data_IF_131243977872
#
_entry.id   IF_131243977872
#
_cell.length_a   1.000
_cell.length_b   1.000
_cell.length_c   1.000
_cell.angle_alpha   90.00
_cell.angle_beta   90.00
_cell.angle_gamma   90.00
#
_symmetry.space_group_name_H-M   'P 1'
#
loop_
_entity.id
_entity.type
_entity.pdbx_description
1 polymer ?
#
# COMPACT_ATOMS: atom_id res chain seq x y z
N UNK A 1 -8.16 -8.59 -18.95
CA UNK A 1 -7.46 -9.23 -18.36
C UNK A 1 -6.54 -8.06 -17.78
N UNK A 2 -5.80 -7.81 -16.56
CA UNK A 2 -5.22 -7.33 -15.43
C UNK A 2 -3.80 -7.28 -16.46
N UNK A 3 -3.10 -6.71 -16.97
CA UNK A 3 -1.99 -6.84 -17.76
C UNK A 3 -0.40 -7.53 -16.61
N UNK A 4 -0.97 -8.27 -15.34
CA UNK A 4 0.03 -9.07 -15.04
C UNK A 4 0.73 -8.41 -13.27
N UNK A 5 -0.26 -7.13 -13.53
CA UNK A 5 0.40 -6.60 -12.44
C UNK A 5 0.36 -7.00 -11.17
N UNK A 6 1.34 -7.38 -10.50
CA UNK A 6 1.33 -7.52 -9.00
C UNK A 6 1.43 -6.72 -7.75
N UNK A 7 2.13 -5.77 -8.18
CA UNK A 7 2.14 -4.35 -7.45
C UNK A 7 1.68 -3.48 -7.61
N UNK A 8 1.02 -2.79 -6.50
CA UNK A 8 0.23 -0.91 -6.42
C UNK A 8 1.04 -0.65 -5.50
N UNK A 9 1.37 0.69 -5.99
CA UNK A 9 2.31 1.60 -4.78
C UNK A 9 1.55 2.75 -5.15
N UNK A 10 0.47 3.48 -3.62
CA UNK A 10 0.12 4.91 -3.31
C UNK A 10 1.03 5.64 -2.88
N UNK A 11 1.18 6.77 -3.34
CA UNK A 11 2.06 7.78 -2.99
C UNK A 11 1.35 8.64 -2.00
N UNK A 12 1.33 9.42 -0.84
CA UNK A 12 0.63 10.22 -0.02
C UNK A 12 -0.75 9.31 -0.15
N UNK A 13 -0.87 8.08 0.30
CA UNK A 13 -2.23 7.60 0.51
C UNK A 13 -2.94 8.00 1.21
N UNK A 14 -2.82 8.76 2.17
CA UNK A 14 -3.84 9.45 3.34
C UNK A 14 -4.74 8.66 3.91
N UNK A 15 -6.18 8.83 3.65
CA UNK A 15 -7.36 7.63 3.78
C UNK A 15 -7.67 7.42 2.75
N UNK A 16 -7.12 7.07 1.38
CA UNK A 16 -7.15 5.64 0.73
C UNK A 16 -7.72 4.62 0.91
N UNK A 17 -8.78 4.30 0.74
CA UNK A 17 -8.77 2.63 1.32
C UNK A 17 -9.38 1.57 0.06
N UNK A 18 -8.73 1.91 -1.10
CA UNK A 18 -8.56 0.84 -2.07
C UNK A 18 -8.39 -0.66 -1.84
N UNK A 19 -7.26 -0.46 -1.17
CA UNK A 19 -6.81 -1.80 -0.42
C UNK A 19 -8.07 -2.88 0.24
N UNK A 20 -8.78 -2.08 0.77
CA UNK A 20 -10.15 -2.54 1.44
C UNK A 20 -11.19 -2.99 0.53
N UNK A 21 -11.65 -2.12 -0.82
CA UNK A 21 -12.64 -1.92 -1.15
C UNK A 21 -12.90 -2.39 -2.59
N UNK A 22 -11.61 -2.51 -2.93
CA UNK A 22 -11.38 -2.88 -4.93
C UNK A 22 -11.17 -4.37 -4.94
N UNK A 23 -11.48 -4.83 -6.00
CA UNK A 23 -11.62 -6.33 -6.11
C UNK A 23 -10.43 -6.57 -6.71
N UNK A 24 -9.15 -6.86 -6.18
CA UNK A 24 -7.76 -7.50 -6.13
C UNK A 24 -7.84 -8.37 -6.63
N UNK A 25 -6.71 -9.15 -8.07
CA UNK A 25 -6.27 -10.32 -7.77
C UNK A 25 -6.02 -10.84 -6.56
N UNK A 26 -5.55 -11.85 -6.46
CA UNK A 26 -5.27 -12.67 -5.33
C UNK A 26 -3.78 -12.46 -5.15
N UNK A 27 -3.07 -12.36 -5.72
CA UNK A 27 -1.78 -11.93 -5.22
C UNK A 27 -0.88 -10.41 -5.91
N UNK A 28 -2.10 -9.84 -5.95
CA UNK A 28 -1.52 -8.40 -5.72
C UNK A 28 -1.06 -8.04 -4.27
N UNK A 29 -0.22 -7.02 -4.09
CA UNK A 29 0.29 -6.72 -3.18
C UNK A 29 0.00 -5.47 -3.44
N UNK A 30 -0.38 -4.35 -1.71
CA UNK A 30 -0.19 -3.02 -2.31
C UNK A 30 0.28 -2.35 -1.11
N UNK A 31 0.86 -1.99 -1.55
CA UNK A 31 2.30 -0.57 -0.93
C UNK A 31 1.74 1.11 -0.72
N UNK A 32 1.62 1.29 0.74
CA UNK A 32 0.63 3.08 0.61
C UNK A 32 2.37 3.57 1.47
N UNK A 33 2.40 4.49 1.03
CA UNK A 33 3.76 5.67 1.06
C UNK A 33 3.13 6.46 1.56
N UNK A 34 2.88 6.93 3.08
CA UNK A 34 2.72 8.38 3.71
C UNK A 34 3.32 8.06 4.99
N UNK A 35 3.33 9.66 5.81
CA UNK A 35 3.49 9.93 7.22
C UNK A 35 3.10 8.54 7.97
N UNK A 36 4.28 8.79 9.24
CA UNK A 36 3.26 7.62 10.13
C UNK A 36 2.62 7.68 10.93
N UNK A 37 2.01 8.65 11.04
CA UNK A 37 1.04 8.82 11.67
C UNK A 37 -0.40 8.93 11.13
N UNK A 38 -0.43 9.18 9.83
CA UNK A 38 -1.48 8.91 9.00
C UNK A 38 -1.35 7.69 8.65
N UNK A 39 -0.88 6.70 8.67
CA UNK A 39 -0.86 5.36 8.31
C UNK A 39 -1.06 4.50 9.38
N UNK A 40 -0.84 4.89 10.61
CA UNK A 40 -1.27 4.51 11.95
C UNK A 40 -2.00 5.21 12.23
N UNK A 41 -3.41 5.56 11.98
CA UNK A 41 -4.53 6.59 12.14
C UNK A 41 -5.42 6.00 11.67
N UNK A 42 -5.38 5.71 10.01
CA UNK A 42 -5.69 4.62 9.29
C UNK A 42 -6.42 3.38 9.64
N UNK A 43 -5.10 2.44 9.79
CA UNK A 43 -4.90 1.17 10.07
C UNK A 43 -6.01 1.10 11.40
N UNK A 44 -5.81 2.59 12.93
CA UNK A 44 -6.17 1.71 13.39
C UNK A 44 -7.81 1.84 13.59
N UNK A 45 -8.44 2.63 13.28
CA UNK A 45 -9.67 3.10 12.70
C UNK A 45 -10.17 2.06 11.63
N UNK A 46 -9.71 1.51 10.70
CA UNK A 46 -9.84 0.14 9.61
C UNK A 46 -10.43 -1.17 10.38
N UNK A 47 -9.00 -1.12 11.65
CA UNK A 47 -9.07 -2.29 12.78
C UNK A 47 -10.26 -2.54 13.68
N UNK A 48 -10.63 -1.12 14.31
CA UNK A 48 -12.22 -0.62 14.54
C UNK A 48 -13.23 -1.26 14.29
N UNK A 49 -13.38 -0.44 13.40
CA UNK A 49 -14.44 -1.42 11.96
C UNK A 49 -14.21 -2.68 11.28
N UNK A 50 -13.56 -3.84 12.23
CA UNK A 50 -13.08 -4.90 11.79
C UNK A 50 -13.48 -5.10 10.09
N UNK A 51 -12.56 -4.17 9.60
CA UNK A 51 -12.63 -4.16 7.81
C UNK A 51 -10.99 -5.05 7.69
N UNK A 52 -11.32 -5.73 6.97
CA UNK A 52 -10.15 -6.66 6.14
C UNK A 52 -9.88 -6.21 4.82
N UNK A 53 -8.47 -6.08 4.72
CA UNK A 53 -8.09 -5.89 3.41
C UNK A 53 -8.33 -7.01 2.45
N UNK A 54 -8.56 -6.50 1.33
CA UNK A 54 -9.20 -7.21 0.15
C UNK A 54 -7.82 -7.69 -0.71
N UNK A 55 -6.73 -7.27 -0.41
CA UNK A 55 -5.22 -7.83 -0.50
C UNK A 55 -4.27 -7.64 0.02
N UNK A 56 -3.05 -8.54 -0.05
CA UNK A 56 -2.14 -7.79 0.68
C UNK A 56 -1.77 -6.59 0.60
N UNK A 57 -1.63 -6.20 2.12
CA UNK A 57 -1.30 -4.77 2.57
C UNK A 57 -0.19 -3.89 2.81
N UNK A 58 0.62 -3.64 2.63
CA UNK A 58 1.98 -2.94 3.17
C UNK A 58 1.96 -1.86 3.14
N UNK A 59 2.03 -1.29 4.76
CA UNK A 59 2.46 0.25 4.51
C UNK A 59 3.44 0.22 4.95
N UNK A 60 4.22 1.97 4.25
CA UNK A 60 5.44 2.25 4.04
C UNK A 60 5.94 3.45 4.91
N UNK A 61 5.98 3.54 6.09
CA UNK A 61 5.65 4.54 6.85
C UNK A 61 7.38 5.44 6.81
N UNK A 62 6.86 6.38 5.60
CA UNK A 62 7.71 7.49 5.41
C UNK A 62 7.24 8.59 4.98
N UNK A 63 8.01 10.06 5.25
CA UNK A 63 7.93 10.91 4.33
C UNK A 63 7.90 11.33 3.05
N UNK A 64 7.22 11.65 2.17
CA UNK A 64 8.16 12.01 0.23
C UNK A 64 8.67 12.87 0.27
N UNK A 65 9.51 13.63 1.61
CA UNK A 65 10.78 14.12 1.29
C UNK A 65 11.69 13.40 1.60
N UNK A 66 11.45 12.35 2.60
CA UNK A 66 12.84 11.03 2.75
C UNK A 66 12.93 10.33 1.76
N UNK A 67 14.19 9.52 2.16
CA UNK A 67 14.48 8.36 1.08
C UNK A 67 13.33 7.21 1.26
N UNK A 68 11.91 7.25 0.85
CA UNK A 68 10.84 6.34 0.38
C UNK A 68 11.24 5.93 -0.61
N UNK A 69 12.12 5.81 -1.20
CA UNK A 69 12.31 4.36 -2.48
C UNK A 69 13.13 3.17 -1.80
N UNK A 70 14.36 3.83 -0.52
CA UNK A 70 14.79 2.85 -0.04
C UNK A 70 13.54 1.91 1.20
N UNK A 71 12.61 2.75 1.75
CA UNK A 71 11.90 2.44 2.45
C UNK A 71 11.19 1.38 1.73
N UNK A 72 10.47 1.81 0.32
CA UNK A 72 9.72 0.79 -0.22
C UNK A 72 10.07 -0.33 -0.36
N UNK A 73 11.66 -0.82 -0.94
CA UNK A 73 12.27 -1.50 -1.81
C UNK A 73 12.34 -2.85 -0.38
N UNK A 74 12.83 -2.00 0.68
CA UNK A 74 12.88 -2.46 2.27
C UNK A 74 11.66 -3.16 2.93
N UNK A 75 10.40 -2.83 2.39
CA UNK A 75 9.34 -3.70 2.50
C UNK A 75 8.90 -4.80 1.73
N UNK A 76 9.84 -5.00 0.63
CA UNK A 76 9.74 -6.15 -0.17
C UNK A 76 9.12 -5.88 -1.59
N UNK A 77 9.10 -4.22 -1.65
CA UNK A 77 8.85 -4.05 -3.19
C UNK A 77 9.95 -4.21 -4.16
N UNK A 78 9.50 -5.24 -5.31
CA UNK A 78 10.37 -5.67 -6.57
C UNK A 78 10.37 -4.33 -7.62
N UNK A 79 11.80 -3.72 -7.86
CA UNK A 79 11.39 -2.57 -8.91
C UNK A 79 11.55 -3.21 -10.49
N UNK A 80 11.66 -4.94 -10.46
CA UNK A 80 11.83 -5.37 -11.72
C UNK A 80 10.71 -6.15 -12.36
N UNK A 81 9.50 -5.48 -11.47
CA UNK A 81 8.19 -6.56 -11.67
C UNK A 81 6.89 -5.41 -11.80
N UNK A 82 5.98 -5.64 -12.93
CA UNK A 82 5.11 -4.78 -13.47
C UNK A 82 3.97 -4.32 -11.95
N UNK A 83 4.66 -2.76 -12.22
CA UNK A 83 4.00 -2.02 -10.70
C UNK A 83 3.06 -0.84 -11.53
N UNK A 84 1.48 -0.48 -10.75
CA UNK A 84 0.92 0.48 -10.96
C UNK A 84 1.01 1.19 -10.07
N UNK A 85 1.30 2.40 -10.19
CA UNK A 85 1.41 3.82 -9.38
C UNK A 85 0.16 4.51 -9.30
#
# INVERSE_FOLDING_TARGET
SSSGVSQVVILAAGLDTRAWRLPWLNDTVIYEVDEPQVLEFKQRILAESDAAAAARYVPVPVALGDDWPKALTANGFDHTEPTAW
#
